data_IF_553142578041
#
_entry.id   IF_553142578041
#
_cell.length_a   1.000
_cell.length_b   1.000
_cell.length_c   1.000
_cell.angle_alpha   90.00
_cell.angle_beta   90.00
_cell.angle_gamma   90.00
#
_symmetry.space_group_name_H-M   'P 1'
#
loop_
_entity.id
_entity.type
_entity.pdbx_description
1 polymer ?
#
# COMPACT_ATOMS: atom_id res chain seq x y z
N UNK A 1 -10.39 19.37 -44.38
CA UNK A 1 -11.80 18.83 -43.20
C UNK A 1 -12.44 17.82 -43.61
N UNK A 2 -13.18 17.94 -44.51
CA UNK A 2 -14.16 16.62 -44.74
C UNK A 2 -13.81 15.32 -45.25
N UNK A 3 -12.57 15.13 -45.85
CA UNK A 3 -12.01 13.77 -45.78
C UNK A 3 -11.83 13.16 -44.39
N UNK A 4 -10.98 14.00 -43.79
CA UNK A 4 -10.58 12.78 -42.27
C UNK A 4 -11.97 12.83 -41.59
N UNK A 5 -12.87 13.31 -41.35
CA UNK A 5 -14.42 12.44 -41.00
C UNK A 5 -14.53 11.80 -41.62
N UNK A 6 -15.00 11.27 -42.99
CA UNK A 6 -15.00 10.13 -43.47
C UNK A 6 -14.29 9.10 -43.05
N UNK A 7 -13.08 9.22 -43.11
CA UNK A 7 -12.11 8.36 -42.78
C UNK A 7 -12.25 7.56 -41.47
N UNK A 8 -12.48 8.36 -40.88
CA UNK A 8 -12.84 8.08 -39.08
C UNK A 8 -14.21 7.93 -38.87
N UNK A 9 -15.03 7.92 -39.39
CA UNK A 9 -16.05 7.39 -39.22
C UNK A 9 -16.42 5.95 -40.02
N UNK A 10 -16.00 5.93 -41.04
CA UNK A 10 -16.02 4.52 -41.72
C UNK A 10 -14.80 3.26 -41.34
N UNK A 11 -14.04 4.07 -40.19
CA UNK A 11 -13.25 3.35 -39.63
C UNK A 11 -14.08 3.10 -37.94
N UNK A 12 -14.66 3.52 -38.09
CA UNK A 12 -15.58 3.85 -36.55
C UNK A 12 -16.63 2.36 -37.10
N UNK A 13 -17.10 2.72 -37.71
CA UNK A 13 -18.13 1.63 -38.27
C UNK A 13 -18.09 0.16 -38.26
N UNK A 14 -16.74 0.18 -39.11
CA UNK A 14 -16.40 -1.40 -39.39
C UNK A 14 -15.58 -1.84 -37.85
N UNK A 15 -14.89 -1.57 -36.70
CA UNK A 15 -14.72 -1.54 -35.60
C UNK A 15 -15.41 -1.95 -34.90
N UNK A 16 -16.79 -1.33 -35.03
CA UNK A 16 -17.78 -1.47 -33.87
C UNK A 16 -18.31 -2.98 -34.78
N UNK A 17 -18.36 -3.28 -35.73
CA UNK A 17 -18.69 -4.56 -36.55
C UNK A 17 -17.98 -5.49 -36.22
N UNK A 18 -16.71 -5.28 -35.78
CA UNK A 18 -15.28 -5.86 -35.86
C UNK A 18 -15.61 -6.71 -34.32
N UNK A 19 -15.95 -5.89 -33.26
CA UNK A 19 -16.03 -5.75 -31.92
C UNK A 19 -17.16 -6.86 -31.53
N UNK A 20 -18.56 -6.73 -32.12
CA UNK A 20 -19.88 -7.39 -32.42
C UNK A 20 -19.48 -8.52 -32.73
N UNK A 21 -18.76 -8.79 -33.62
CA UNK A 21 -18.91 -10.15 -34.34
C UNK A 21 -17.70 -10.86 -33.31
N UNK A 22 -16.85 -10.89 -32.65
CA UNK A 22 -16.41 -11.16 -32.11
C UNK A 22 -17.11 -11.53 -30.15
N UNK A 23 -17.89 -10.68 -29.88
CA UNK A 23 -18.90 -10.84 -28.81
C UNK A 23 -19.60 -12.08 -29.43
N UNK A 24 -19.84 -11.90 -30.35
CA UNK A 24 -21.07 -12.90 -30.88
C UNK A 24 -20.48 -14.10 -30.96
N UNK A 25 -18.99 -14.26 -31.25
CA UNK A 25 -17.98 -15.77 -31.69
C UNK A 25 -17.86 -16.41 -30.31
N UNK A 26 -17.53 -15.01 -28.89
CA UNK A 26 -17.60 -15.34 -27.74
C UNK A 26 -18.98 -16.35 -27.04
N UNK A 27 -20.19 -15.50 -27.48
CA UNK A 27 -21.40 -15.69 -26.65
C UNK A 27 -21.61 -17.46 -27.26
N UNK A 28 -21.29 -17.30 -28.31
CA UNK A 28 -21.51 -19.05 -28.85
C UNK A 28 -20.18 -19.77 -28.24
N UNK A 29 -19.47 -19.40 -27.82
CA UNK A 29 -18.61 -20.46 -26.49
C UNK A 29 -19.13 -20.76 -25.22
N UNK A 30 -20.11 -19.64 -25.16
CA UNK A 30 -21.04 -19.29 -23.59
C UNK A 30 -22.11 -20.97 -23.65
N UNK A 31 -23.37 -20.61 -24.66
CA UNK A 31 -24.34 -21.30 -25.40
C UNK A 31 -23.98 -22.89 -25.26
N UNK A 32 -22.96 -23.13 -25.68
CA UNK A 32 -21.99 -24.75 -25.27
C UNK A 32 -21.31 -25.09 -24.29
N UNK A 33 -21.22 -24.40 -23.16
CA UNK A 33 -20.30 -24.57 -22.04
C UNK A 33 -21.34 -25.17 -21.29
N UNK A 34 -22.84 -24.23 -21.09
CA UNK A 34 -24.04 -24.61 -20.59
C UNK A 34 -24.78 -26.22 -20.49
N UNK A 35 -24.25 -26.72 -22.60
CA UNK A 35 -24.78 -27.77 -22.81
C UNK A 35 -24.03 -28.72 -22.28
N UNK A 36 -23.25 -28.69 -21.96
CA UNK A 36 -22.22 -29.76 -21.63
C UNK A 36 -22.11 -30.15 -20.24
N UNK A 37 -22.79 -29.16 -19.23
CA UNK A 37 -23.00 -29.70 -17.88
C UNK A 37 -24.27 -30.23 -17.22
N UNK A 38 -25.80 -30.16 -18.66
CA UNK A 38 -26.94 -30.14 -18.05
C UNK A 38 -27.33 -31.64 -18.99
N UNK A 39 -26.54 -32.22 -20.07
CA UNK A 39 -27.24 -33.55 -20.07
C UNK A 39 -25.91 -34.19 -21.10
N UNK A 40 -25.43 -35.19 -19.71
CA UNK A 40 -24.43 -35.87 -19.32
C UNK A 40 -25.01 -37.67 -20.39
N UNK A 41 -26.01 -37.72 -20.84
CA UNK A 41 -26.28 -39.31 -21.35
C UNK A 41 -27.31 -38.80 -22.98
N UNK A 42 -26.53 -38.14 -23.67
CA UNK A 42 -27.40 -37.80 -25.25
C UNK A 42 -26.74 -37.11 -26.36
N UNK A 43 -25.62 -36.10 -25.47
CA UNK A 43 -25.37 -35.45 -26.46
C UNK A 43 -24.00 -35.30 -26.97
N UNK A 44 -23.85 -36.89 -27.70
CA UNK A 44 -22.67 -37.30 -28.38
C UNK A 44 -22.18 -36.70 -29.96
N UNK A 45 -21.53 -35.23 -29.28
CA UNK A 45 -21.13 -35.23 -30.99
C UNK A 45 -20.19 -33.70 -30.67
N UNK A 46 -20.14 -32.90 -30.00
CA UNK A 46 -19.50 -31.60 -29.87
C UNK A 46 -18.32 -31.96 -28.81
N UNK A 47 -16.98 -32.64 -29.46
CA UNK A 47 -15.78 -32.97 -29.11
C UNK A 47 -15.06 -32.08 -27.90
N UNK A 48 -14.38 -32.30 -27.09
CA UNK A 48 -13.37 -31.34 -26.14
C UNK A 48 -12.59 -30.77 -27.23
N UNK A 49 -12.18 -31.13 -28.25
CA UNK A 49 -11.41 -30.39 -30.08
C UNK A 49 -12.04 -29.64 -30.38
N UNK A 50 -13.78 -29.53 -30.42
CA UNK A 50 -14.22 -28.20 -30.74
C UNK A 50 -14.33 -27.35 -30.12
N UNK A 51 -14.90 -27.75 -28.47
CA UNK A 51 -14.22 -26.24 -28.04
C UNK A 51 -13.06 -25.39 -27.77
N UNK A 52 -12.10 -26.57 -27.50
CA UNK A 52 -10.34 -25.89 -27.64
C UNK A 52 -10.43 -24.90 -29.18
N UNK A 53 -11.19 -25.65 -30.12
CA UNK A 53 -11.01 -24.92 -31.32
C UNK A 53 -11.69 -23.54 -31.28
N UNK A 54 -12.91 -23.53 -30.76
CA UNK A 54 -13.69 -22.33 -30.70
C UNK A 54 -13.10 -21.31 -29.93
N UNK A 55 -12.51 -21.68 -28.75
CA UNK A 55 -11.89 -20.78 -27.80
C UNK A 55 -10.74 -19.86 -29.04
N UNK A 56 -9.76 -21.09 -29.58
CA UNK A 56 -8.57 -20.39 -30.04
C UNK A 56 -9.05 -19.42 -31.16
N UNK A 57 -10.14 -19.68 -31.72
CA UNK A 57 -10.51 -18.73 -32.77
C UNK A 57 -10.88 -17.16 -32.21
N UNK A 58 -11.62 -17.47 -31.29
CA UNK A 58 -12.16 -16.05 -30.25
C UNK A 58 -10.61 -15.09 -30.19
N UNK A 59 -9.74 -16.09 -29.40
CA UNK A 59 -8.84 -15.34 -29.20
C UNK A 59 -7.97 -14.81 -29.99
N UNK A 60 -7.95 -15.77 -31.19
CA UNK A 60 -6.99 -15.13 -32.58
C UNK A 60 -7.80 -14.01 -33.47
N UNK A 61 -9.27 -14.12 -33.19
CA UNK A 61 -9.67 -13.26 -33.72
C UNK A 61 -10.22 -11.27 -32.81
N UNK A 62 -9.73 -11.81 -31.33
CA UNK A 62 -9.64 -10.39 -30.52
C UNK A 62 -7.92 -10.00 -30.86
N UNK A 63 -7.00 -10.98 -31.53
CA UNK A 63 -5.70 -10.67 -31.94
C UNK A 63 -5.54 -9.66 -33.01
N UNK A 64 -6.54 -10.49 -33.86
CA UNK A 64 -6.75 -10.02 -35.37
C UNK A 64 -6.71 -8.35 -35.19
N UNK A 65 -8.18 -7.95 -34.48
CA UNK A 65 -8.37 -6.69 -33.95
C UNK A 65 -7.09 -5.71 -33.21
N UNK A 66 -7.00 -6.38 -32.19
CA UNK A 66 -5.87 -5.35 -32.25
C UNK A 66 -4.96 -4.87 -33.00
N UNK A 67 -4.52 -6.26 -33.14
CA UNK A 67 -3.10 -5.72 -34.52
C UNK A 67 -3.59 -4.71 -35.41
N UNK A 68 -5.04 -4.87 -35.88
CA UNK A 68 -5.21 -4.05 -37.04
C UNK A 68 -5.25 -2.54 -36.48
N UNK A 69 -5.79 -2.33 -35.25
CA UNK A 69 -5.96 -1.18 -34.55
C UNK A 69 -4.40 -0.46 -33.88
N UNK A 70 -3.62 -1.59 -33.65
CA UNK A 70 -2.23 -1.15 -33.44
C UNK A 70 -1.12 -0.28 -34.96
N UNK A 71 -1.28 -1.02 -35.64
CA UNK A 71 -1.30 -0.79 -37.40
C UNK A 71 -1.94 0.43 -37.42
N UNK A 72 -3.06 0.49 -37.78
CA UNK A 72 -4.00 1.91 -37.66
C UNK A 72 -3.46 3.12 -36.91
N UNK A 73 -3.09 3.04 -35.81
CA UNK A 73 -2.66 4.11 -34.67
C UNK A 73 -1.09 4.27 -35.12
N UNK A 74 -0.33 3.64 -35.86
CA UNK A 74 1.41 3.57 -36.05
C UNK A 74 1.29 4.36 -38.00
N UNK A 75 0.83 3.92 -38.73
CA UNK A 75 0.41 3.92 -40.25
C UNK A 75 -0.04 5.31 -40.49
N UNK A 76 -0.73 6.08 -39.23
CA UNK A 76 -1.55 7.07 -39.59
C UNK A 76 -1.38 8.69 -38.64
N UNK A 77 -0.67 9.78 -38.96
CA UNK A 77 -1.00 10.68 -37.67
C UNK A 77 -2.15 11.09 -37.55
N UNK A 78 -3.34 10.85 -38.37
CA UNK A 78 -4.51 11.11 -38.58
C UNK A 78 -5.38 10.16 -38.01
N UNK A 79 -5.18 8.92 -37.82
CA UNK A 79 -5.94 7.94 -37.01
C UNK A 79 -5.72 7.71 -35.75
N UNK A 80 -6.74 8.29 -34.87
CA UNK A 80 -7.18 8.60 -33.31
C UNK A 80 -7.86 7.44 -32.94
N UNK A 81 -7.16 6.51 -32.26
CA UNK A 81 -8.42 5.70 -31.43
C UNK A 81 -8.61 6.47 -30.18
N UNK A 82 -9.82 6.34 -30.17
CA UNK A 82 -10.56 7.05 -28.83
C UNK A 82 -10.57 5.97 -27.99
N UNK A 83 -10.58 7.10 -26.32
CA UNK A 83 -10.96 6.53 -25.34
C UNK A 83 -11.52 5.61 -25.06
N UNK A 84 -12.95 5.59 -25.78
CA UNK A 84 -14.40 4.51 -25.43
C UNK A 84 -14.16 3.32 -26.27
N UNK A 85 -13.46 3.70 -27.41
CA UNK A 85 -12.58 2.06 -28.52
C UNK A 85 -11.81 1.08 -27.48
N UNK A 86 -10.87 1.88 -26.98
CA UNK A 86 -10.27 1.37 -26.04
C UNK A 86 -10.85 0.48 -25.09
N UNK A 87 -11.63 0.97 -24.27
CA UNK A 87 -12.56 0.57 -23.66
C UNK A 87 -13.79 -0.88 -23.48
N UNK A 88 -14.23 -0.66 -24.86
CA UNK A 88 -14.67 -1.50 -25.66
C UNK A 88 -13.37 -3.05 -26.10
N UNK A 89 -12.83 -2.72 -26.15
CA UNK A 89 -11.52 -3.67 -26.33
C UNK A 89 -11.05 -3.87 -25.10
N UNK A 90 -10.96 -3.70 -24.19
CA UNK A 90 -10.52 -4.46 -22.63
C UNK A 90 -12.03 -4.93 -22.26
N UNK A 91 -13.08 -4.51 -22.71
CA UNK A 91 -14.20 -5.14 -22.18
C UNK A 91 -14.50 -6.93 -22.78
N UNK A 92 -14.03 -6.86 -24.31
CA UNK A 92 -13.99 -7.92 -24.82
C UNK A 92 -12.57 -8.46 -24.21
N UNK A 93 -12.18 -8.11 -23.93
CA UNK A 93 -10.68 -8.83 -23.12
C UNK A 93 -11.11 -9.39 -21.66
N UNK A 94 -12.14 -8.71 -21.32
CA UNK A 94 -12.31 -9.44 -19.68
C UNK A 94 -13.29 -9.82 -19.85
N UNK A 95 -14.31 -9.88 -20.66
CA UNK A 95 -15.48 -10.77 -21.18
C UNK A 95 -14.63 -12.23 -21.43
N UNK A 96 -13.56 -12.54 -21.64
CA UNK A 96 -12.67 -13.89 -22.02
C UNK A 96 -12.95 -14.77 -20.84
N UNK A 97 -13.09 -14.02 -19.21
CA UNK A 97 -12.68 -14.53 -18.20
C UNK A 97 -14.45 -14.81 -18.02
N UNK A 98 -15.46 -14.08 -18.24
CA UNK A 98 -17.02 -14.83 -18.21
C UNK A 98 -16.82 -16.24 -18.85
N UNK A 99 -16.42 -16.35 -19.81
CA UNK A 99 -16.60 -17.34 -20.60
C UNK A 99 -15.02 -18.78 -20.38
N UNK A 100 -14.65 -18.46 -19.08
CA UNK A 100 -13.12 -19.27 -18.75
C UNK A 100 -12.07 -19.21 -19.68
N UNK A 101 -12.11 -18.72 -20.66
CA UNK A 101 -11.12 -18.15 -22.20
C UNK A 101 -9.82 -17.23 -21.49
N UNK A 102 -8.63 -18.03 -21.17
CA UNK A 102 -8.01 -17.10 -21.05
C UNK A 102 -7.15 -16.28 -22.27
N UNK A 103 -7.14 -15.10 -22.31
CA UNK A 103 -6.79 -14.44 -23.46
C UNK A 103 -5.11 -14.41 -23.75
N UNK A 104 -4.66 -14.67 -25.00
CA UNK A 104 -3.58 -14.49 -25.15
C UNK A 104 -2.60 -13.94 -24.45
N UNK A 105 -1.25 -14.19 -24.18
CA UNK A 105 -0.40 -12.77 -23.56
C UNK A 105 -0.19 -11.81 -24.64
N UNK A 106 -0.28 -12.40 -26.04
CA UNK A 106 0.05 -11.45 -27.86
C UNK A 106 -1.03 -10.11 -27.10
N UNK A 107 -2.43 -10.92 -27.08
CA UNK A 107 -3.56 -9.96 -26.46
C UNK A 107 -3.24 -8.40 -25.63
N UNK A 108 -2.79 -9.16 -24.69
CA UNK A 108 -2.54 -8.46 -23.36
C UNK A 108 -1.26 -7.69 -23.86
N UNK A 109 -0.44 -7.93 -24.13
CA UNK A 109 0.56 -6.70 -25.13
C UNK A 109 0.51 -5.58 -25.41
N UNK A 110 -0.53 -6.39 -26.69
CA UNK A 110 -0.82 -5.46 -27.50
C UNK A 110 -2.02 -4.43 -27.23
N UNK A 111 -2.88 -4.85 -26.13
CA UNK A 111 -3.85 -3.82 -25.65
C UNK A 111 -2.57 -2.86 -24.53
N UNK A 112 -1.88 -3.51 -23.93
CA UNK A 112 -0.97 -2.57 -23.35
C UNK A 112 -0.92 -1.59 -24.05
N UNK A 113 0.12 -1.88 -24.88
CA UNK A 113 1.02 -1.07 -26.06
C UNK A 113 -0.26 -0.08 -26.55
N UNK A 114 -1.64 -0.71 -27.38
CA UNK A 114 -2.24 0.75 -27.54
C UNK A 114 -2.50 1.48 -26.59
N UNK A 115 -2.95 1.08 -25.27
CA UNK A 115 -3.26 2.21 -24.67
C UNK A 115 -1.90 3.34 -23.59
N UNK A 116 -1.15 2.43 -23.63
CA UNK A 116 -0.01 3.63 -23.47
C UNK A 116 0.52 4.40 -24.72
N UNK A 117 0.46 4.39 -26.00
CA UNK A 117 0.55 4.99 -27.03
C UNK A 117 -0.66 6.07 -27.14
N UNK A 118 -1.89 5.99 -26.73
CA UNK A 118 -2.59 6.25 -26.51
C UNK A 118 -3.02 7.70 -25.69
N UNK A 119 -1.73 7.22 -24.65
CA UNK A 119 -1.69 7.93 -23.08
C UNK A 119 -0.77 9.30 -23.98
N UNK A 120 0.53 8.56 -24.29
CA UNK A 120 1.30 9.41 -24.55
C UNK A 120 1.17 10.55 -25.60
N UNK A 121 0.56 10.32 -27.18
CA UNK A 121 -0.05 10.78 -27.77
C UNK A 121 -1.00 11.87 -27.58
N UNK A 122 -1.74 11.97 -26.08
CA UNK A 122 -2.48 12.89 -25.22
C UNK A 122 -1.57 13.50 -24.61
N UNK A 123 -0.82 13.19 -24.43
CA UNK A 123 0.11 14.35 -23.21
C UNK A 123 0.78 14.92 -24.60
N UNK A 124 1.38 14.65 -25.37
CA UNK A 124 1.92 15.52 -26.40
C UNK A 124 0.52 16.72 -26.82
N UNK A 125 -0.17 16.35 -27.18
CA UNK A 125 -1.18 17.64 -27.12
C UNK A 125 -1.53 18.67 -26.77
N UNK A 126 -1.28 18.11 -25.69
CA UNK A 126 -1.88 19.41 -24.14
C UNK A 126 -0.97 20.53 -23.30
N UNK A 127 0.36 20.84 -24.30
CA UNK A 127 1.03 21.36 -24.27
C UNK A 127 2.55 21.29 -22.92
N UNK A 128 3.24 22.03 -23.15
CA UNK A 128 3.99 21.06 -21.76
C UNK A 128 3.90 21.93 -20.43
N UNK A 129 2.99 23.25 -20.31
CA UNK A 129 3.11 23.54 -18.98
C UNK A 129 1.50 22.75 -18.29
N UNK A 130 1.35 21.63 -19.33
CA UNK A 130 0.47 20.78 -17.97
C UNK A 130 1.33 19.19 -17.54
N UNK A 131 2.80 19.44 -18.12
CA UNK A 131 3.50 18.37 -17.46
C UNK A 131 4.07 18.03 -15.95
N UNK A 132 2.80 17.60 -15.34
CA UNK A 132 2.54 17.29 -13.81
C UNK A 132 1.53 16.74 -14.33
N UNK A 133 2.28 14.75 -14.76
CA UNK A 133 2.36 13.41 -14.36
C UNK A 133 0.39 12.75 -13.52
N UNK A 134 -0.51 13.08 -14.40
CA UNK A 134 -1.57 12.33 -13.78
C UNK A 134 -2.20 11.60 -14.95
N UNK A 135 -1.95 10.57 -14.80
CA UNK A 135 -2.95 9.27 -15.65
C UNK A 135 -4.61 9.85 -15.34
N UNK A 136 -5.39 9.92 -16.01
CA UNK A 136 -6.76 10.18 -15.64
C UNK A 136 -7.62 8.48 -14.99
N UNK A 137 -8.25 8.82 -14.13
CA UNK A 137 -8.81 8.16 -13.93
C UNK A 137 -9.54 6.63 -14.60
N UNK A 138 -9.96 7.21 -15.83
CA UNK A 138 -10.26 5.74 -16.29
C UNK A 138 -9.12 5.39 -16.90
N UNK A 139 -8.22 5.85 -17.55
CA UNK A 139 -7.04 5.51 -17.65
C UNK A 139 -6.63 4.72 -16.50
N UNK A 140 -6.39 4.83 -15.70
CA UNK A 140 -5.58 3.44 -14.01
C UNK A 140 -6.90 2.88 -13.80
N UNK A 141 -8.20 2.91 -13.94
CA UNK A 141 -8.98 1.81 -13.99
C UNK A 141 -9.13 0.76 -15.25
N UNK A 142 -8.44 1.32 -16.59
CA UNK A 142 -8.35 0.33 -17.67
C UNK A 142 -7.06 -0.47 -17.41
N UNK A 143 -5.89 0.33 -16.67
CA UNK A 143 -4.58 -0.65 -17.25
C UNK A 143 -4.52 -1.35 -15.53
N UNK A 144 -5.62 -1.36 -14.52
CA UNK A 144 -5.63 -2.25 -13.00
C UNK A 144 -6.17 -3.30 -13.93
N UNK A 145 -7.21 -3.07 -14.86
CA UNK A 145 -8.36 -4.65 -15.32
C UNK A 145 -7.24 -5.28 -16.04
N UNK A 146 -6.42 -4.79 -16.57
CA UNK A 146 -5.55 -5.41 -18.07
C UNK A 146 -4.69 -6.43 -16.83
N UNK A 147 -3.41 -5.83 -16.03
CA UNK A 147 -3.02 -6.21 -15.20
C UNK A 147 -3.87 -7.41 -14.27
N UNK A 148 -4.92 -7.17 -14.07
CA UNK A 148 -5.74 -8.45 -13.28
C UNK A 148 -5.60 -9.49 -14.25
N UNK A 149 -5.54 -8.95 -15.45
CA UNK A 149 -5.92 -10.56 -16.64
C UNK A 149 -4.76 -10.93 -16.93
N UNK A 150 -3.88 -10.11 -16.89
CA UNK A 150 -2.39 -10.61 -17.05
C UNK A 150 -1.73 -11.42 -15.57
N UNK A 151 -2.13 -11.30 -14.60
CA UNK A 151 -2.08 -12.12 -13.58
C UNK A 151 -2.15 -13.46 -13.67
N UNK A 152 -3.80 -13.09 -14.01
CA UNK A 152 -4.50 -14.62 -14.16
C UNK A 152 -4.21 -15.59 -15.62
N UNK A 153 -3.22 -14.70 -16.32
CA UNK A 153 -3.04 -15.59 -17.57
C UNK A 153 -2.05 -16.46 -16.94
N UNK A 154 -0.81 -15.58 -16.27
CA UNK A 154 0.52 -16.22 -15.96
C UNK A 154 -0.04 -17.32 -14.93
N UNK A 155 -0.90 -16.84 -13.72
CA UNK A 155 -1.16 -18.31 -12.83
C UNK A 155 -1.65 -19.51 -13.35
N UNK A 156 -2.16 -19.54 -14.84
CA UNK A 156 -2.47 -20.10 -15.16
C UNK A 156 -1.65 -21.19 -16.03
N UNK A 157 -0.39 -20.29 -16.92
CA UNK A 157 0.42 -20.59 -17.98
C UNK A 157 1.47 -21.26 -16.84
N UNK A 158 1.70 -21.17 -15.75
CA UNK A 158 3.51 -21.40 -15.39
C UNK A 158 4.50 -20.64 -15.31
N UNK A 159 4.70 -20.23 -16.50
CA UNK A 159 5.49 -19.31 -16.86
C UNK A 159 5.81 -17.89 -15.63
N UNK A 160 7.21 -18.34 -15.71
CA UNK A 160 7.57 -16.64 -15.36
C UNK A 160 7.00 -15.53 -15.75
N UNK A 161 6.17 -15.47 -15.13
CA UNK A 161 5.62 -13.76 -15.74
C UNK A 161 6.45 -12.65 -15.61
N UNK A 162 6.29 -12.22 -16.87
CA UNK A 162 6.88 -11.03 -16.88
C UNK A 162 5.88 -9.72 -17.26
N UNK A 163 5.92 -8.85 -16.54
CA UNK A 163 4.95 -7.55 -15.98
C UNK A 163 5.92 -6.62 -17.88
N UNK A 164 4.37 -6.17 -17.97
CA UNK A 164 4.28 -4.90 -19.53
C UNK A 164 5.23 -4.04 -18.92
N UNK A 165 5.91 -3.24 -19.40
CA UNK A 165 6.51 -1.98 -19.31
C UNK A 165 6.94 -1.72 -17.56
N UNK A 166 8.14 -2.09 -16.71
CA UNK A 166 7.69 -1.93 -15.39
C UNK A 166 7.99 -0.25 -15.29
N UNK A 167 8.20 0.96 -15.57
CA UNK A 167 8.26 2.56 -15.58
C UNK A 167 6.67 2.74 -15.51
N UNK A 168 6.15 2.01 -16.66
CA UNK A 168 4.46 2.64 -16.85
C UNK A 168 3.74 1.74 -16.00
N UNK A 169 4.25 1.06 -15.84
CA UNK A 169 3.06 -0.10 -14.35
C UNK A 169 3.50 1.09 -13.41
N UNK A 170 4.66 1.57 -12.83
CA UNK A 170 5.03 2.38 -11.59
C UNK A 170 4.22 3.45 -11.62
N UNK A 171 3.90 4.17 -12.68
CA UNK A 171 3.32 5.27 -12.82
C UNK A 171 1.94 4.64 -12.93
N UNK A 172 1.52 3.73 -13.46
CA UNK A 172 -0.08 3.43 -13.12
C UNK A 172 -0.07 3.29 -11.68
N UNK A 173 0.48 2.64 -10.91
CA UNK A 173 0.43 2.53 -9.11
C UNK A 173 0.63 3.54 -8.49
N UNK A 174 1.18 4.68 -8.89
CA UNK A 174 1.23 6.23 -8.25
C UNK A 174 0.13 6.59 -8.43
N UNK A 175 -0.38 6.51 -9.43
CA UNK A 175 -1.98 6.92 -10.08
C UNK A 175 -3.14 6.34 -9.64
N UNK A 176 -2.16 5.35 -9.23
CA UNK A 176 -4.21 4.65 -8.38
C UNK A 176 -4.25 4.86 -7.03
N UNK A 177 -3.09 4.96 -6.22
CA UNK A 177 -2.35 5.62 -5.03
C UNK A 177 -3.42 7.01 -4.66
N UNK A 178 -2.63 7.90 -5.40
CA UNK A 178 -3.68 9.34 -5.53
C UNK A 178 -4.96 9.35 -5.84
N UNK A 179 -5.76 8.84 -6.66
CA UNK A 179 -6.75 8.82 -6.59
C UNK A 179 -7.74 7.56 -5.69
N UNK A 180 -7.02 6.94 -5.15
CA UNK A 180 -8.16 5.85 -4.19
C UNK A 180 -8.36 4.94 -4.55
N UNK A 181 -7.47 4.06 -5.62
CA UNK A 181 -8.22 2.72 -6.29
C UNK A 181 -7.38 1.78 -5.66
N UNK A 182 -8.04 1.35 -4.90
CA UNK A 182 -7.11 -0.18 -4.36
C UNK A 182 -6.88 -1.03 -5.56
N UNK A 183 -6.06 -1.96 -5.43
CA UNK A 183 -4.98 -2.93 -6.28
C UNK A 183 -4.66 -4.17 -5.40
N UNK A 184 -4.77 -5.17 -5.93
CA UNK A 184 -5.02 -6.78 -5.12
C UNK A 184 -3.55 -6.97 -4.69
N UNK A 185 -3.35 -7.51 -4.04
CA UNK A 185 -2.14 -8.36 -3.23
C UNK A 185 -1.50 -9.06 -4.30
N UNK A 186 -2.10 -9.66 -5.03
CA UNK A 186 -1.28 -10.21 -6.37
C UNK A 186 -1.01 -9.86 -7.05
N UNK A 187 -1.34 -7.99 -7.41
CA UNK A 187 -1.08 -7.39 -8.37
C UNK A 187 0.36 -6.70 -7.74
N UNK A 188 0.43 -6.82 -6.82
CA UNK A 188 1.54 -6.08 -5.89
C UNK A 188 2.83 -7.09 -5.30
N UNK A 189 2.39 -8.47 -5.18
CA UNK A 189 3.60 -9.45 -5.52
C UNK A 189 3.99 -10.07 -6.20
N UNK A 190 3.30 -9.51 -7.70
CA UNK A 190 3.86 -9.56 -9.10
C UNK A 190 4.79 -8.80 -9.62
N UNK A 191 4.44 -7.60 -9.40
CA UNK A 191 5.20 -6.77 -9.21
C UNK A 191 6.66 -6.41 -8.34
N UNK A 192 6.98 -7.04 -7.48
CA UNK A 192 7.73 -7.15 -6.41
C UNK A 192 8.39 -8.54 -6.73
N UNK A 193 7.92 -9.51 -7.47
CA UNK A 193 8.81 -10.51 -7.51
C UNK A 193 9.56 -10.74 -9.17
N UNK A 194 9.20 -9.90 -10.37
CA UNK A 194 9.50 -9.84 -11.57
C UNK A 194 10.64 -8.73 -11.17
N UNK A 195 10.48 -7.47 -10.65
CA UNK A 195 11.26 -6.32 -10.49
C UNK A 195 11.21 -6.80 -8.98
N UNK A 196 11.91 -8.19 -8.92
CA UNK A 196 13.41 -8.26 -7.54
C UNK A 196 13.51 -6.60 -7.94
N UNK A 197 13.57 -6.11 -6.22
CA UNK A 197 13.61 -5.06 -5.63
C UNK A 197 15.36 -5.86 -5.07
N UNK A 198 15.92 -5.29 -6.12
CA UNK A 198 17.55 -6.16 -6.20
C UNK A 198 17.83 -5.22 -5.05
N UNK A 199 18.39 -5.52 -3.64
CA UNK A 199 18.32 -4.42 -2.79
C UNK A 199 19.28 -3.50 -3.00
N UNK A 200 19.77 -3.78 -4.31
CA UNK A 200 21.64 -2.88 -4.59
C UNK A 200 21.00 -1.34 -5.01
N UNK A 201 19.92 -0.83 -5.84
CA UNK A 201 19.72 0.57 -5.69
C UNK A 201 18.05 0.64 -6.33
N UNK A 202 17.63 1.02 -5.68
CA UNK A 202 16.15 1.48 -5.79
C UNK A 202 16.42 2.87 -6.41
N UNK A 203 16.03 3.56 -7.65
CA UNK A 203 16.58 5.03 -7.90
C UNK A 203 15.65 5.91 -7.14
N UNK A 204 16.68 6.98 -7.02
CA UNK A 204 16.45 7.99 -5.84
C UNK A 204 14.25 8.80 -5.67
N UNK A 205 14.27 8.69 -7.21
CA UNK A 205 13.03 9.34 -7.19
C UNK A 205 11.69 8.52 -7.11
N UNK A 206 12.16 7.17 -6.89
CA UNK A 206 10.81 5.97 -6.70
C UNK A 206 11.12 5.38 -5.07
N UNK A 207 11.98 6.08 -4.43
CA UNK A 207 11.65 5.73 -2.74
C UNK A 207 10.54 6.12 -2.48
N UNK A 208 10.11 7.35 -2.22
CA UNK A 208 8.61 7.50 -1.65
C UNK A 208 8.05 6.69 -1.94
N UNK A 209 7.55 6.34 -3.21
CA UNK A 209 6.34 5.71 -3.68
C UNK A 209 6.59 3.75 -3.45
N UNK A 210 8.03 2.95 -3.23
CA UNK A 210 8.27 2.14 -2.56
C UNK A 210 8.24 1.79 -1.20
N UNK A 211 8.30 2.97 -0.28
CA UNK A 211 8.16 3.36 0.88
C UNK A 211 6.77 3.11 1.40
N UNK A 212 5.96 3.78 0.92
CA UNK A 212 4.53 4.12 0.51
C UNK A 212 3.63 2.69 0.36
N UNK A 213 4.50 1.81 -0.66
CA UNK A 213 3.65 0.55 -0.86
C UNK A 213 4.07 -0.42 0.16
N UNK A 214 5.30 0.12 0.90
CA UNK A 214 5.56 -1.20 1.75
C UNK A 214 4.76 -0.73 3.12
N UNK A 215 4.21 0.46 3.60
CA UNK A 215 3.83 0.49 4.27
C UNK A 215 2.45 0.43 4.46
N UNK A 216 1.68 -0.19 3.58
CA UNK A 216 0.15 -0.62 3.43
C UNK A 216 0.58 -2.32 2.62
N UNK A 217 1.59 -2.62 2.79
CA UNK A 217 1.68 -3.79 2.53
C UNK A 217 1.19 -5.19 3.69
N UNK A 218 1.00 -5.97 3.58
CA UNK A 218 0.73 -6.92 4.75
C UNK A 218 2.12 -7.86 5.50
N UNK A 219 1.77 -7.86 6.59
CA UNK A 219 2.67 -8.24 7.66
C UNK A 219 4.43 -9.23 7.45
N UNK A 220 3.28 -9.99 5.70
CA UNK A 220 4.67 -11.10 5.54
C UNK A 220 6.06 -9.96 4.43
N UNK A 221 5.75 -8.71 4.52
CA UNK A 221 6.34 -8.34 3.49
C UNK A 221 7.33 -7.01 4.81
N UNK A 222 7.35 -7.56 5.85
CA UNK A 222 8.12 -6.46 6.79
C UNK A 222 9.76 -6.54 6.33
N UNK A 223 10.07 -7.94 6.17
CA UNK A 223 11.78 -8.04 5.73
C UNK A 223 12.07 -6.99 4.72
N UNK A 224 11.20 -7.13 3.54
CA UNK A 224 11.36 -6.32 2.40
C UNK A 224 11.67 -4.66 2.51
N UNK A 225 10.76 -4.67 3.81
CA UNK A 225 10.64 -2.95 4.48
C UNK A 225 11.80 -2.66 4.75
N UNK A 226 12.41 -3.78 6.35
CA UNK A 226 13.77 -3.89 6.50
C UNK A 226 14.42 -3.30 5.45
N UNK A 227 14.88 -4.07 4.09
CA UNK A 227 15.68 -4.00 3.22
C UNK A 227 15.67 -2.15 2.65
N UNK A 228 15.00 -1.89 2.32
CA UNK A 228 14.59 -0.54 2.02
C UNK A 228 14.84 0.38 2.78
N UNK A 229 14.17 0.66 4.06
CA UNK A 229 14.73 1.91 5.21
C UNK A 229 16.16 1.04 5.78
N UNK A 230 17.12 0.21 5.42
CA UNK A 230 18.38 -0.13 5.58
C UNK A 230 19.07 0.66 4.21
N UNK A 231 18.67 0.51 3.00
CA UNK A 231 19.18 1.23 2.15
C UNK A 231 19.05 2.91 2.19
N UNK A 232 18.07 3.52 2.90
CA UNK A 232 17.39 4.91 2.85
C UNK A 232 18.51 5.53 3.83
N UNK A 233 18.70 4.72 5.41
CA UNK A 233 19.46 4.66 5.71
C UNK A 233 20.97 4.85 5.67
N UNK A 234 21.71 3.78 4.61
CA UNK A 234 22.58 3.78 3.96
C UNK A 234 22.96 5.13 2.94
N UNK A 235 22.22 5.40 2.30
CA UNK A 235 22.33 6.31 1.31
C UNK A 235 22.70 8.06 2.04
N UNK A 236 21.56 8.09 3.00
CA UNK A 236 21.89 9.26 4.13
C UNK A 236 23.29 9.33 4.58
N UNK A 237 23.42 8.18 5.38
CA UNK A 237 25.09 8.08 5.62
C UNK A 237 26.16 8.50 5.24
N UNK A 238 25.88 7.66 3.80
CA UNK A 238 26.78 7.68 2.58
C UNK A 238 26.81 9.43 2.13
N UNK A 239 25.99 10.08 1.84
CA UNK A 239 25.72 11.44 1.88
C UNK A 239 26.37 12.45 2.66
N UNK A 240 26.46 12.31 4.17
CA UNK A 240 26.91 13.39 4.76
C UNK A 240 26.37 14.68 4.89
N UNK A 241 25.32 14.81 3.86
CA UNK A 241 25.23 16.12 2.74
C UNK A 241 23.84 16.90 3.74
N UNK A 242 24.64 18.68 4.11
CA UNK A 242 23.10 19.47 4.18
C UNK A 242 22.11 19.49 3.48
N UNK A 243 21.66 18.72 2.65
CA UNK A 243 20.70 18.83 2.26
C UNK A 243 19.52 18.21 2.61
N UNK A 244 19.25 17.58 3.68
CA UNK A 244 18.33 16.79 4.47
C UNK A 244 17.00 17.15 4.07
N UNK A 245 16.90 18.74 3.98
CA UNK A 245 15.45 19.26 3.66
C UNK A 245 14.67 18.83 2.27
N UNK A 246 15.88 18.22 1.09
CA UNK A 246 15.00 18.19 0.15
C UNK A 246 14.50 16.70 0.41
N UNK A 247 14.54 15.40 1.36
CA UNK A 247 13.89 14.12 1.53
C UNK A 247 13.04 14.35 2.32
N UNK A 248 12.70 15.20 3.53
CA UNK A 248 11.58 15.23 4.50
C UNK A 248 10.32 14.48 3.60
N UNK A 249 9.99 14.42 2.63
CA UNK A 249 9.01 13.90 2.12
C UNK A 249 8.31 11.93 2.40
N UNK A 250 10.38 11.56 1.91
CA UNK A 250 10.99 10.63 1.83
C UNK A 250 11.16 10.46 3.03
N UNK A 251 11.02 10.43 4.42
CA UNK A 251 11.44 10.30 5.57
C UNK A 251 10.25 10.29 6.82
N UNK A 252 9.70 11.16 6.04
CA UNK A 252 8.00 10.86 6.70
C UNK A 252 7.45 9.61 6.27
N UNK A 253 7.51 9.23 4.90
CA UNK A 253 7.16 7.92 4.41
C UNK A 253 7.72 6.88 4.90
N UNK A 254 8.86 6.90 5.30
CA UNK A 254 10.03 6.12 5.76
C UNK A 254 9.28 5.75 7.05
N UNK A 255 9.06 7.26 8.05
CA UNK A 255 8.84 6.73 9.49
C UNK A 255 7.39 6.23 9.62
N UNK A 256 6.21 6.29 8.81
CA UNK A 256 5.01 5.43 8.61
C UNK A 256 5.19 4.04 8.30
N UNK A 257 6.28 3.72 7.33
CA UNK A 257 6.63 1.97 7.26
C UNK A 257 7.16 1.57 8.58
N UNK A 258 8.08 1.90 8.80
CA UNK A 258 8.99 1.49 10.16
C UNK A 258 8.31 1.46 11.37
N UNK A 259 6.82 2.08 11.37
CA UNK A 259 5.84 2.61 12.28
C UNK A 259 4.69 1.51 11.72
N UNK A 260 4.24 1.29 10.99
CA UNK A 260 3.40 0.29 10.41
C UNK A 260 3.95 -1.36 10.70
N UNK A 261 5.13 -1.10 10.29
CA UNK A 261 6.05 -2.88 10.65
C UNK A 261 5.97 -3.09 11.98
N UNK A 262 6.23 -1.96 12.93
CA UNK A 262 6.77 -1.94 14.35
C UNK A 262 8.20 -2.46 14.50
N UNK A 263 9.02 -1.05 13.59
CA UNK A 263 10.51 -1.60 13.72
C UNK A 263 10.80 0.20 14.20
N UNK A 264 11.01 -0.21 15.83
CA UNK A 264 11.43 0.74 16.53
C UNK A 264 12.65 1.21 16.05
N UNK A 265 13.69 0.60 16.16
CA UNK A 265 15.30 1.27 16.42
C UNK A 265 15.10 2.18 14.95
N UNK A 266 14.70 1.64 13.55
CA UNK A 266 14.87 2.64 12.34
C UNK A 266 13.58 3.70 12.12
N UNK A 267 12.38 3.65 13.29
CA UNK A 267 11.40 4.85 13.69
C UNK A 267 12.22 5.55 14.27
N UNK A 268 13.14 5.38 15.38
CA UNK A 268 13.62 6.14 16.21
C UNK A 268 14.46 6.92 15.34
N UNK A 269 15.34 6.09 14.81
CA UNK A 269 16.68 7.19 13.89
C UNK A 269 15.84 8.05 13.23
N UNK A 270 14.62 7.34 12.55
CA UNK A 270 13.73 8.59 11.14
C UNK A 270 12.83 9.79 12.00
N UNK A 271 13.09 9.33 13.52
CA UNK A 271 12.07 10.51 13.87
C UNK A 271 13.06 11.65 14.65
N UNK A 272 14.02 10.88 15.07
CA UNK A 272 15.39 11.75 15.43
C UNK A 272 15.64 12.87 13.90
N UNK A 273 15.88 12.22 12.88
CA UNK A 273 16.61 12.53 11.41
C UNK A 273 15.36 13.91 11.45
N UNK A 274 14.06 13.71 11.73
CA UNK A 274 12.51 14.65 10.83
C UNK A 274 12.93 15.54 12.05
N UNK A 275 12.44 15.38 13.54
CA UNK A 275 12.92 16.32 14.25
C UNK A 275 14.31 17.26 14.42
N UNK A 276 15.54 16.93 14.45
CA UNK A 276 16.38 17.55 14.08
C UNK A 276 16.50 18.93 12.68
N UNK A 277 15.45 18.42 11.98
CA UNK A 277 15.28 19.20 10.82
C UNK A 277 14.43 19.80 10.06
N UNK A 278 13.46 19.28 11.37
CA UNK A 278 11.98 20.38 11.86
C UNK A 278 11.79 21.21 13.03
N UNK A 279 12.93 22.44 12.92
CA UNK A 279 12.31 23.29 14.26
C UNK A 279 11.20 23.71 14.55
N UNK A 280 10.59 23.68 13.46
CA UNK A 280 9.26 24.85 13.75
C UNK A 280 7.68 24.90 12.96
N UNK A 281 7.33 23.39 12.55
CA UNK A 281 6.12 23.30 12.03
C UNK A 281 5.75 22.25 13.29
N UNK A 282 4.49 22.53 14.50
CA UNK A 282 4.43 22.29 15.53
C UNK A 282 3.51 20.75 15.40
N UNK A 283 2.13 20.99 14.48
CA UNK A 283 1.32 19.98 14.00
C UNK A 283 2.23 18.42 13.56
N UNK A 284 2.91 18.97 12.57
CA UNK A 284 3.79 17.58 12.00
C UNK A 284 4.66 16.95 12.86
N UNK A 285 5.32 17.62 13.74
CA UNK A 285 6.28 16.98 14.75
C UNK A 285 5.23 16.23 15.72
N UNK A 286 4.45 16.39 16.12
CA UNK A 286 3.77 16.00 16.59
C UNK A 286 3.20 14.58 16.16
N UNK A 287 2.62 14.40 14.49
CA UNK A 287 2.79 13.39 14.50
C UNK A 287 3.77 12.29 13.93
N UNK A 288 5.11 12.97 14.06
CA UNK A 288 5.78 11.97 13.82
C UNK A 288 6.57 11.18 14.96
N UNK A 289 5.81 11.94 16.04
CA UNK A 289 6.43 11.61 17.41
C UNK A 289 5.21 10.45 17.60
N UNK A 290 3.53 10.80 17.00
CA UNK A 290 2.82 9.68 17.19
C UNK A 290 2.92 8.50 16.44
N UNK A 291 3.96 8.58 15.08
CA UNK A 291 4.19 7.34 14.60
C UNK A 291 5.27 6.66 15.09
N UNK A 292 6.37 7.12 15.81
CA UNK A 292 7.34 7.19 16.30
C UNK A 292 6.77 5.93 17.82
N UNK A 293 6.44 6.32 18.33
CA UNK A 293 5.74 5.57 19.66
C UNK A 293 4.81 4.46 19.41
N UNK A 294 4.33 4.53 18.00
CA UNK A 294 3.25 3.42 17.76
C UNK A 294 4.59 2.77 17.23
N UNK A 295 5.28 2.75 16.37
CA UNK A 295 6.09 1.03 16.07
C UNK A 295 6.57 0.66 17.62
N UNK A 296 7.11 1.70 18.59
CA UNK A 296 7.41 0.73 19.49
C UNK A 296 6.44 0.18 20.43
N UNK A 297 4.88 0.15 19.91
CA UNK A 297 3.85 -0.87 20.54
C UNK A 297 3.65 -1.71 19.46
N UNK A 298 4.26 -1.24 18.51
CA UNK A 298 4.17 -2.40 17.45
C UNK A 298 5.10 -3.63 17.47
N UNK A 299 6.49 -3.26 18.03
CA UNK A 299 7.40 -3.84 17.96
C UNK A 299 7.24 -5.33 19.05
N UNK A 300 7.52 -6.41 18.28
CA UNK A 300 7.61 -7.54 18.90
C UNK A 300 8.25 -7.72 19.64
N UNK A 301 9.38 -7.25 20.18
CA UNK A 301 10.22 -7.02 21.41
C UNK A 301 9.79 -6.47 22.47
N UNK A 302 8.90 -6.31 22.94
CA UNK A 302 7.89 -5.99 23.97
C UNK A 302 8.76 -5.17 24.94
N UNK A 303 9.77 -5.98 25.37
CA UNK A 303 10.03 -5.64 26.89
C UNK A 303 11.29 -4.60 26.43
N UNK A 304 12.39 -5.02 25.12
CA UNK A 304 13.13 -3.26 25.28
C UNK A 304 12.68 -2.20 24.47
N UNK A 305 11.32 -2.57 23.96
CA UNK A 305 11.08 -1.22 23.20
C UNK A 305 10.25 -0.63 24.85
N UNK A 306 9.49 -1.45 25.42
CA UNK A 306 9.30 -0.14 27.12
C UNK A 306 9.90 -0.22 27.42
N UNK A 307 11.08 -0.46 27.95
CA UNK A 307 12.68 0.19 28.82
C UNK A 307 13.05 1.27 27.83
N UNK A 308 13.14 1.49 26.56
CA UNK A 308 13.22 2.15 26.18
C UNK A 308 12.40 3.17 25.95
N UNK A 309 11.08 3.55 25.70
CA UNK A 309 9.91 3.93 26.02
C UNK A 309 10.25 4.74 27.17
N UNK A 310 9.71 3.84 28.54
CA UNK A 310 9.69 4.52 30.03
C UNK A 310 11.41 5.73 30.07
N UNK A 311 12.55 5.07 29.35
CA UNK A 311 13.76 6.07 29.68
C UNK A 311 13.34 7.21 28.26
N UNK A 312 12.57 7.48 27.62
CA UNK A 312 12.53 8.70 27.01
C UNK A 312 11.40 9.68 27.53
N UNK A 313 10.47 8.93 28.33
CA UNK A 313 9.13 9.76 28.75
C UNK A 313 9.74 10.23 30.15
N UNK A 314 10.35 9.30 30.82
CA UNK A 314 10.87 9.91 32.08
C UNK A 314 12.24 10.92 32.15
N UNK A 315 13.35 10.37 31.23
CA UNK A 315 14.51 10.86 31.07
C UNK A 315 15.21 11.77 29.89
N UNK A 316 14.43 12.15 29.35
CA UNK A 316 14.21 12.90 27.73
C UNK A 316 14.96 14.37 28.23
N UNK A 317 15.62 15.29 27.49
CA UNK A 317 15.89 16.99 27.58
C UNK A 317 14.97 17.27 27.33
N UNK A 318 14.54 18.42 28.63
CA UNK A 318 13.20 19.51 28.63
C UNK A 318 12.82 19.54 26.80
N UNK A 319 13.50 19.62 25.87
CA UNK A 319 12.71 19.99 24.63
C UNK A 319 11.60 18.79 23.78
N UNK A 320 12.08 17.43 24.30
CA UNK A 320 11.51 16.39 23.74
C UNK A 320 10.00 16.38 25.19
N UNK A 321 10.54 16.17 26.02
CA UNK A 321 9.77 16.22 27.38
C UNK A 321 8.75 17.02 27.12
N UNK A 322 9.00 18.34 26.86
CA UNK A 322 7.91 19.42 26.74
C UNK A 322 6.88 18.78 25.75
N UNK A 323 7.36 18.38 24.50
CA UNK A 323 6.45 18.00 23.31
C UNK A 323 5.74 16.03 23.29
N UNK A 324 6.32 15.65 24.51
CA UNK A 324 5.62 14.28 25.00
C UNK A 324 4.55 14.51 26.17
N UNK A 325 4.49 15.77 26.38
CA UNK A 325 3.39 15.92 27.85
C UNK A 325 2.55 15.84 27.25
N UNK A 326 1.57 15.01 26.94
CA UNK A 326 0.53 14.31 26.29
C UNK A 326 -0.13 12.94 27.37
N UNK A 327 -0.76 13.04 27.95
CA UNK A 327 -1.55 11.82 29.33
C UNK A 327 -1.26 10.66 28.07
N UNK A 328 -1.68 10.90 27.30
CA UNK A 328 -2.34 9.49 25.77
C UNK A 328 -0.86 8.73 25.73
N UNK A 329 0.11 9.29 25.69
CA UNK A 329 1.55 9.01 25.60
C UNK A 329 1.89 7.66 26.78
N UNK A 330 1.60 8.15 28.09
CA UNK A 330 2.01 7.44 29.44
C UNK A 330 0.72 6.81 29.50
N UNK A 331 -0.61 6.94 29.82
CA UNK A 331 -1.57 6.08 29.17
C UNK A 331 -1.33 4.74 28.93
N UNK A 332 -0.50 5.32 27.26
CA UNK A 332 -0.77 4.07 26.33
C UNK A 332 0.70 2.80 27.12
N UNK A 333 1.83 3.51 27.34
CA UNK A 333 2.40 3.12 27.91
C UNK A 333 2.54 2.05 29.13
N UNK A 334 1.53 2.80 30.30
CA UNK A 334 0.76 1.99 30.93
C UNK A 334 -0.30 0.81 30.47
N UNK A 335 -1.00 1.04 29.88
CA UNK A 335 -1.61 -0.10 29.06
C UNK A 335 -1.12 -1.45 28.70
N UNK A 336 0.12 -0.80 28.04
CA UNK A 336 1.27 -1.53 27.47
C UNK A 336 1.76 -2.54 28.05
N UNK A 337 2.58 -1.82 29.50
CA UNK A 337 2.65 -3.02 30.55
C UNK A 337 2.23 -3.63 31.12
N UNK A 338 0.77 -3.26 31.20
CA UNK A 338 -0.08 -3.86 32.29
C UNK A 338 -0.82 -5.18 30.60
N UNK A 339 0.25 -5.45 30.10
CA UNK A 339 -0.28 -6.40 29.13
C UNK A 339 0.97 -7.57 28.79
N UNK A 340 2.04 -7.11 29.12
CA UNK A 340 3.60 -7.59 28.80
C UNK A 340 3.70 -9.04 29.57
N UNK A 341 2.73 -9.32 30.53
CA UNK A 341 3.38 -10.41 31.34
C UNK A 341 4.65 -10.04 31.63
N UNK A 342 5.64 -9.18 32.11
CA UNK A 342 7.00 -8.79 32.44
C UNK A 342 6.97 -9.15 34.45
N UNK A 343 7.81 -9.97 34.58
CA UNK A 343 8.10 -9.68 35.85
C UNK A 343 8.33 -8.33 36.30
N UNK A 344 7.74 -8.10 38.28
CA UNK A 344 7.60 -6.59 38.32
C UNK A 344 6.66 -5.65 37.65
N UNK A 345 5.48 -6.19 36.83
CA UNK A 345 5.16 -4.99 35.31
C UNK A 345 4.49 -4.13 36.88
N UNK A 346 3.62 -4.41 37.84
CA UNK A 346 3.05 -3.66 38.63
C UNK A 346 4.00 -2.84 39.76
N UNK A 347 4.82 -3.48 40.32
CA UNK A 347 6.14 -2.22 40.82
C UNK A 347 6.60 -1.53 40.43
N UNK A 348 7.09 -1.59 38.42
CA UNK A 348 6.98 -0.74 37.59
C UNK A 348 6.26 0.42 37.14
N UNK A 349 5.59 -0.38 36.79
CA UNK A 349 4.18 0.81 36.53
C UNK A 349 3.76 1.89 37.94
N UNK A 350 4.21 1.35 39.01
CA UNK A 350 3.97 2.06 40.19
C UNK A 350 4.91 3.23 40.41
N UNK A 351 6.52 2.61 40.12
CA UNK A 351 7.33 3.62 39.66
C UNK A 351 7.44 4.76 39.22
N UNK A 352 7.03 4.09 37.67
CA UNK A 352 6.94 5.10 36.45
C UNK A 352 5.38 5.98 36.79
N UNK A 353 4.54 5.75 37.19
CA UNK A 353 3.07 6.31 37.98
C UNK A 353 3.71 7.49 39.11
N UNK A 354 4.26 7.13 39.86
CA UNK A 354 4.92 8.26 40.78
C UNK A 354 5.89 9.69 40.41
N UNK A 355 6.85 8.87 39.25
CA UNK A 355 7.65 9.49 39.04
C UNK A 355 7.03 10.68 37.89
N UNK A 356 6.34 10.13 36.78
CA UNK A 356 5.16 10.92 36.33
C UNK A 356 4.57 12.04 37.09
N UNK A 357 3.72 11.95 38.11
CA UNK A 357 3.15 12.75 38.88
C UNK A 357 4.23 13.27 39.56
N UNK A 358 5.09 13.43 39.70
CA UNK A 358 6.49 13.91 40.28
C UNK A 358 6.90 15.16 39.65
N UNK A 359 7.18 14.55 38.43
CA UNK A 359 7.34 15.55 37.22
C UNK A 359 5.98 16.40 36.91
N UNK A 360 5.08 15.98 36.82
CA UNK A 360 3.60 17.10 36.92
C UNK A 360 3.53 17.96 38.29
N UNK A 361 3.79 17.68 39.20
CA UNK A 361 4.00 18.59 40.30
C UNK A 361 5.04 19.72 40.24
N UNK A 362 6.12 19.37 39.68
CA UNK A 362 7.39 20.49 39.37
C UNK A 362 6.77 21.30 38.09
N UNK A 363 6.19 21.12 37.40
CA UNK A 363 5.90 22.27 36.05
C UNK A 363 4.63 23.23 36.72
N UNK A 364 4.96 24.27 36.53
CA UNK A 364 3.79 25.22 37.28
C UNK A 364 3.09 26.04 35.96
N UNK A 365 3.00 25.07 35.26
CA UNK A 365 2.11 25.96 33.88
C UNK A 365 0.38 25.68 33.60
N UNK A 366 0.07 26.51 32.72
CA UNK A 366 -1.19 26.22 32.39
C UNK A 366 -1.92 25.01 32.28
N UNK A 367 -0.92 23.91 31.81
CA UNK A 367 -1.31 22.75 31.03
C UNK A 367 -1.44 21.73 31.86
N UNK A 368 -1.02 21.83 33.03
CA UNK A 368 -0.72 20.97 34.13
C UNK A 368 -1.67 19.84 34.17
N UNK A 369 -2.94 20.29 34.23
CA UNK A 369 -4.06 19.24 34.08
C UNK A 369 -4.38 18.32 32.87
N UNK A 370 -3.71 19.08 31.87
CA UNK A 370 -3.81 18.01 30.39
C UNK A 370 -2.49 16.85 30.37
N UNK A 371 -1.49 16.85 31.35
CA UNK A 371 -0.58 15.87 31.18
C UNK A 371 -0.65 14.97 32.80
N UNK A 372 -1.13 15.55 33.81
CA UNK A 372 -1.31 14.75 35.04
C UNK A 372 -1.68 13.69 35.00
N UNK A 373 -1.62 12.64 35.67
CA UNK A 373 -2.12 11.32 35.55
C UNK A 373 -3.33 11.69 36.26
N UNK A 374 -4.14 10.00 35.74
CA UNK A 374 -5.78 10.17 36.01
C UNK A 374 -6.25 8.96 36.09
N UNK A 375 -7.76 8.72 36.81
CA UNK A 375 -8.16 7.13 36.46
C UNK A 375 -8.30 6.15 35.99
N UNK A 376 -7.55 6.90 34.39
CA UNK A 376 -7.46 5.69 33.69
C UNK A 376 -5.96 5.17 33.61
N UNK A 377 -4.85 5.93 33.94
CA UNK A 377 -3.26 6.00 34.52
C UNK A 377 -3.49 4.58 35.87
N UNK A 378 -4.29 5.47 36.78
CA UNK A 378 -4.69 4.18 38.09
C UNK A 378 -4.89 3.17 37.86
N UNK A 379 -6.31 2.73 36.94
CA UNK A 379 -6.35 1.55 36.42
C UNK A 379 -5.46 0.62 35.52
N UNK A 380 -4.55 1.40 34.58
CA UNK A 380 -3.47 0.15 34.06
C UNK A 380 -2.30 0.05 35.12
N UNK A 381 -1.99 0.99 36.20
CA UNK A 381 -1.16 0.37 37.24
C UNK A 381 -1.95 -1.17 38.25
N UNK A 382 -3.13 -0.68 38.14
CA UNK A 382 -3.83 -1.83 38.87
C UNK A 382 -3.89 -3.08 38.05
N UNK A 383 -3.96 -2.97 36.60
CA UNK A 383 -3.95 -4.22 35.68
C UNK A 383 -2.79 -4.53 35.71
N UNK A 384 -1.89 -4.22 35.78
CA UNK A 384 -0.02 -4.36 35.89
C UNK A 384 0.30 -5.18 37.43
N UNK A 385 -0.34 -5.02 38.07
CA UNK A 385 -0.22 -5.64 39.59
C UNK A 385 -1.31 -7.12 39.32
N UNK A 386 -2.33 -7.11 38.80
CA UNK A 386 -3.11 -8.22 38.32
C UNK A 386 -2.90 -9.30 37.81
N UNK A 387 -2.03 -8.82 36.90
CA UNK A 387 -1.23 -9.64 35.50
C UNK A 387 0.21 -9.90 36.12
N UNK A 388 0.80 -9.54 37.50
CA UNK A 388 1.92 -10.16 37.63
C UNK A 388 2.35 -11.90 38.13
N UNK A 389 3.34 -12.55 37.86
CA UNK A 389 3.43 -13.69 38.37
C UNK A 389 2.91 -13.81 39.78
N UNK A 390 2.78 -13.43 40.72
CA UNK A 390 2.06 -13.92 42.28
C UNK A 390 0.60 -14.31 42.52
N UNK A 391 0.80 -15.00 43.50
CA UNK A 391 -0.85 -15.66 43.67
C UNK A 391 -1.71 -14.21 44.21
N UNK A 392 -3.10 -14.85 43.71
CA UNK A 392 -4.17 -13.77 43.92
C UNK A 392 -4.58 -12.60 44.78
N UNK A 393 -4.25 -13.64 45.99
CA UNK A 393 -4.36 -12.86 47.15
C UNK A 393 -3.30 -11.81 47.21
N UNK A 394 -1.85 -12.32 46.87
CA UNK A 394 -0.63 -10.98 46.52
C UNK A 394 -1.25 -9.98 45.55
N UNK A 395 -1.75 -10.35 44.75
CA UNK A 395 -1.57 -9.40 43.23
C UNK A 395 -2.93 -8.37 43.88
N UNK A 396 -3.95 -8.84 44.58
CA UNK A 396 -5.33 -8.45 45.55
C UNK A 396 -4.46 -6.92 46.85
N UNK A 397 -3.53 -7.61 47.06
CA UNK A 397 -3.08 -6.76 48.43
C UNK A 397 -2.27 -5.66 48.00
N UNK A 398 -1.52 -6.32 46.52
CA UNK A 398 -1.20 -5.00 45.84
C UNK A 398 -1.68 -4.02 45.51
N UNK A 399 -2.57 -4.09 44.65
CA UNK A 399 -3.66 -3.17 44.01
C UNK A 399 -4.33 -2.45 45.45
N UNK A 400 -4.76 -2.77 46.14
CA UNK A 400 -5.25 -2.66 47.59
C UNK A 400 -4.20 -0.77 48.47
N UNK A 401 -2.81 -1.99 48.66
CA UNK A 401 -2.43 -0.85 49.37
C UNK A 401 -1.41 -0.06 47.92
N UNK A 402 -1.87 -0.25 46.76
CA UNK A 402 -1.61 0.89 45.30
C UNK A 402 -2.72 2.07 45.98
N UNK A 403 -4.23 1.20 45.73
CA UNK A 403 -4.89 2.38 45.97
C UNK A 403 -5.01 3.16 47.03
N UNK A 404 -4.68 2.28 48.35
CA UNK A 404 -4.74 3.03 49.83
C UNK A 404 -3.91 4.49 49.46
N UNK A 405 -2.63 3.58 48.97
CA UNK A 405 -1.74 4.85 49.12
C UNK A 405 -2.27 5.92 48.92
N UNK A 406 -2.95 6.46 47.51
CA UNK A 406 -3.34 7.12 46.45
C UNK A 406 -4.34 7.82 46.60
N UNK A 407 -4.99 7.64 48.24
CA UNK A 407 -6.25 7.78 48.45
C UNK A 407 -7.38 8.14 47.57
N UNK A 408 -7.25 6.76 46.76
CA UNK A 408 -8.65 7.06 45.64
C UNK A 408 -9.10 5.80 46.47
N UNK A 409 -10.83 6.33 46.75
CA UNK A 409 -11.93 5.97 47.31
C UNK A 409 -11.88 4.65 46.33
N UNK A 410 -12.41 3.55 47.41
CA UNK A 410 -12.37 2.12 46.64
C UNK A 410 -13.72 1.69 45.37
#
# INVERSE_FOLDING_TARGET
>A
MRQSLLVSNELSIETHQAIRHVSHVLDLCNNRSDLLSINSRSASGISTFQLDQNQKVAIKSIEGILRRFLSLQRDSTNCRIHSHTLDELLDLICQCSNYRIIPSLSCLETMWTLQQEVHENQMVEQSERYLRKKLSRKHVGRSIRLLNNWIQWSQKKTSNLKLPNPEYVACVFRAAKEIGMSMTTNMWALYQQQYTIQPEVIPLDQFSTVLSILSESPSCWKEKQVLVLKQVEGIFRARNDSSVSQWIPELETALEAASAAGLSHDATWLYNLLNDNHCSDGPKLQRYLELWIQSIYNDNDMEGSLLYLENVLLRSDSNILSRLRDRRFYNKYLEKLSRSGMVDAGERAEVFFMEWQHQAELFVSSTRDEWCPDKESIRYVALAYLQSDSSREAQLSAVRRFLLKHQIEQ
#
